data_IF_311584444031
#
_entry.id   IF_311584444031
#
_cell.length_a   1.000
_cell.length_b   1.000
_cell.length_c   1.000
_cell.angle_alpha   90.00
_cell.angle_beta   90.00
_cell.angle_gamma   90.00
#
_symmetry.space_group_name_H-M   'P 1'
#
loop_
_entity.id
_entity.type
_entity.pdbx_description
1 polymer ?
#
# COMPACT_ATOMS: atom_id res chain seq x y z
N UNK A 1 -47.94 -62.18 5.72
CA UNK A 1 -47.61 -60.97 5.08
C UNK A 1 -46.61 -59.96 5.40
N UNK A 2 -45.17 -60.70 5.90
CA UNK A 2 -43.81 -60.21 6.12
C UNK A 2 -42.80 -60.07 6.13
N UNK A 3 -42.61 -58.50 5.45
CA UNK A 3 -41.54 -58.12 4.60
C UNK A 3 -40.28 -58.74 5.31
N UNK A 4 -39.23 -59.28 4.44
CA UNK A 4 -38.22 -59.65 4.95
C UNK A 4 -36.95 -58.10 4.26
N UNK A 5 -36.36 -57.43 4.91
CA UNK A 5 -35.73 -57.15 4.10
C UNK A 5 -33.84 -56.93 4.19
N UNK A 6 -33.43 -57.49 3.61
CA UNK A 6 -31.96 -57.65 2.51
C UNK A 6 -31.07 -57.11 2.67
N UNK A 7 -30.11 -57.16 4.33
CA UNK A 7 -29.03 -56.29 4.39
C UNK A 7 -28.13 -56.41 3.37
N UNK A 8 -27.62 -55.37 2.54
CA UNK A 8 -26.60 -55.54 1.31
C UNK A 8 -25.27 -54.99 1.99
N UNK A 9 -24.15 -56.19 2.25
CA UNK A 9 -22.94 -55.25 2.75
C UNK A 9 -21.90 -55.14 1.32
N UNK A 10 -21.71 -53.81 1.88
CA UNK A 10 -20.57 -52.80 0.98
C UNK A 10 -19.51 -52.99 1.17
N UNK A 11 -18.10 -53.72 0.89
CA UNK A 11 -16.90 -53.71 1.79
C UNK A 11 -16.04 -52.23 1.19
N UNK A 12 -15.29 -52.26 1.87
CA UNK A 12 -13.69 -50.74 2.27
C UNK A 12 -13.50 -51.03 0.74
N UNK A 13 -13.16 -49.57 0.71
CA UNK A 13 -11.87 -49.19 0.45
C UNK A 13 -10.68 -48.81 1.41
N UNK A 14 -9.69 -49.36 2.32
CA UNK A 14 -8.70 -49.03 2.49
C UNK A 14 -8.18 -46.87 2.30
N UNK A 15 -7.55 -47.48 3.70
CA UNK A 15 -6.77 -46.44 4.16
C UNK A 15 -5.97 -45.12 2.87
N UNK A 16 -5.79 -43.92 3.49
CA UNK A 16 -4.80 -42.86 3.84
C UNK A 16 -5.18 -41.97 4.42
N UNK A 17 -3.97 -42.03 5.68
CA UNK A 17 -3.50 -40.43 6.05
C UNK A 17 -4.19 -39.74 7.17
N UNK A 18 -3.58 -39.64 8.61
CA UNK A 18 -3.58 -38.40 9.28
C UNK A 18 -4.57 -37.36 9.24
N UNK A 19 -5.41 -37.86 10.79
CA UNK A 19 -5.58 -37.05 11.87
C UNK A 19 -4.54 -36.47 12.58
N UNK A 20 -3.72 -35.06 12.46
CA UNK A 20 -2.98 -34.58 13.33
C UNK A 20 -3.09 -33.15 12.89
N UNK A 21 -3.79 -32.33 13.51
CA UNK A 21 -4.30 -30.90 13.09
C UNK A 21 -3.14 -30.00 13.50
N UNK A 22 -2.43 -29.57 12.87
CA UNK A 22 -1.89 -27.73 13.15
C UNK A 22 -2.77 -26.94 12.51
N UNK A 23 -4.10 -26.28 12.66
CA UNK A 23 -4.99 -25.50 12.61
C UNK A 23 -3.65 -24.24 12.67
N UNK A 24 -3.06 -23.89 11.28
CA UNK A 24 -2.36 -22.45 11.41
C UNK A 24 -3.26 -21.05 11.20
N UNK A 25 -3.93 -20.99 12.51
CA UNK A 25 -4.52 -19.65 12.20
C UNK A 25 -2.90 -18.14 12.26
N UNK A 26 -2.94 -18.07 11.01
CA UNK A 26 -2.19 -16.76 11.20
C UNK A 26 -2.26 -16.90 8.74
N UNK A 27 -3.32 -16.65 8.32
CA UNK A 27 -3.27 -16.21 7.00
C UNK A 27 -3.13 -14.37 7.37
N UNK A 28 -2.47 -13.63 7.75
CA UNK A 28 -1.78 -12.58 7.62
C UNK A 28 -1.19 -12.70 5.96
N UNK A 29 -2.44 -12.00 5.36
CA UNK A 29 -2.24 -12.46 4.51
C UNK A 29 -1.25 -10.80 3.88
N UNK A 30 0.24 -10.54 3.87
CA UNK A 30 0.56 -9.49 3.21
C UNK A 30 0.42 -9.74 1.70
N UNK A 31 -0.23 -8.44 1.40
CA UNK A 31 -0.58 -8.30 -0.04
C UNK A 31 0.81 -7.83 -0.75
N UNK A 32 1.54 -8.27 -1.48
CA UNK A 32 2.09 -8.49 -2.34
C UNK A 32 2.12 -6.82 -2.86
N UNK A 33 2.41 -5.44 -2.35
CA UNK A 33 2.54 -4.36 -2.69
C UNK A 33 3.61 -3.78 -3.68
N UNK A 34 3.68 -4.45 -4.70
CA UNK A 34 4.01 -4.63 -6.71
C UNK A 34 2.65 -4.47 -7.65
N UNK A 35 1.45 -4.53 -7.25
CA UNK A 35 0.36 -3.83 -8.05
C UNK A 35 0.41 -2.28 -7.92
N UNK A 36 1.32 -1.85 -9.31
CA UNK A 36 1.35 -0.77 -9.39
C UNK A 36 0.15 -0.38 -10.85
N UNK A 37 -0.79 0.27 -9.67
CA UNK A 37 -2.16 0.98 -10.33
C UNK A 37 -2.21 2.23 -10.65
N UNK A 38 -2.54 2.41 -11.64
CA UNK A 38 -2.19 4.42 -12.38
C UNK A 38 -2.85 5.33 -11.43
N UNK A 39 -2.23 7.12 -11.26
CA UNK A 39 -2.71 7.40 -9.67
C UNK A 39 -3.81 8.31 -9.56
N UNK A 40 -4.60 7.94 -9.03
CA UNK A 40 -5.77 8.85 -8.47
C UNK A 40 -5.03 9.49 -7.44
N UNK A 41 -4.67 10.82 -8.56
CA UNK A 41 -4.57 11.61 -7.60
C UNK A 41 -5.03 12.67 -6.82
N UNK A 42 -6.20 12.63 -7.17
CA UNK A 42 -7.46 12.82 -7.07
C UNK A 42 -8.30 12.64 -5.36
N UNK A 43 -8.12 11.64 -5.38
CA UNK A 43 -7.75 11.04 -4.00
C UNK A 43 -7.59 11.63 -2.66
N UNK A 44 -6.42 11.67 -3.35
CA UNK A 44 -5.11 11.62 -1.96
C UNK A 44 -5.47 13.01 -1.81
N UNK A 45 -5.76 14.33 -2.30
CA UNK A 45 -5.76 15.90 -1.70
C UNK A 45 -7.45 15.99 -0.99
N UNK A 46 -7.90 14.54 -1.30
CA UNK A 46 -9.25 14.87 -0.24
C UNK A 46 -8.59 14.24 1.34
N UNK A 47 -8.38 13.31 1.19
CA UNK A 47 -7.73 12.49 2.52
C UNK A 47 -6.59 13.44 3.14
N UNK A 48 -6.15 14.32 2.71
CA UNK A 48 -5.35 15.78 3.48
C UNK A 48 -6.54 16.71 4.16
N UNK A 49 -7.28 16.74 3.89
CA UNK A 49 -8.47 17.66 4.54
C UNK A 49 -9.23 17.40 5.22
N UNK A 50 -9.88 16.08 5.58
CA UNK A 50 -10.46 15.07 6.40
C UNK A 50 -9.25 14.85 7.39
N UNK A 51 -7.97 14.70 7.09
CA UNK A 51 -7.33 14.49 8.55
C UNK A 51 -7.26 16.24 9.20
N UNK A 52 -7.98 16.30 9.35
CA UNK A 52 -8.39 17.37 10.79
C UNK A 52 -6.64 17.42 11.63
N UNK A 53 -5.97 18.20 11.67
CA UNK A 53 -4.87 18.27 12.96
C UNK A 53 -5.05 18.12 14.25
N UNK A 54 -4.83 16.96 14.91
CA UNK A 54 -4.80 17.43 16.14
C UNK A 54 -4.69 18.31 17.01
N UNK A 55 -5.36 18.82 17.21
CA UNK A 55 -5.56 20.06 18.44
C UNK A 55 -6.00 19.60 19.15
N UNK A 56 -5.38 19.50 20.27
CA UNK A 56 -5.72 19.14 21.56
C UNK A 56 -5.99 17.65 22.31
N UNK A 57 -5.26 17.68 23.05
CA UNK A 57 -5.42 16.80 23.84
C UNK A 57 -6.48 15.60 24.37
N UNK A 58 -6.43 14.45 23.01
CA UNK A 58 -7.29 13.33 23.25
C UNK A 58 -6.34 12.29 23.18
N UNK A 59 -6.11 10.97 24.44
CA UNK A 59 -6.06 10.23 24.44
C UNK A 59 -7.50 9.88 23.61
N UNK A 60 -7.82 9.80 22.38
CA UNK A 60 -8.74 9.13 21.61
C UNK A 60 -8.06 7.94 20.78
N UNK A 61 -8.55 7.33 20.80
CA UNK A 61 -7.74 6.29 20.29
C UNK A 61 -8.23 5.97 18.62
N UNK A 62 -7.76 5.34 17.96
CA UNK A 62 -8.26 5.23 16.54
C UNK A 62 -8.75 3.68 15.78
N UNK A 63 -9.62 3.67 14.66
CA UNK A 63 -9.64 2.91 14.14
C UNK A 63 -8.80 2.99 12.80
N UNK A 64 -8.31 1.61 12.42
CA UNK A 64 -7.50 1.43 11.40
C UNK A 64 -8.46 0.33 10.34
N UNK A 65 -8.53 1.19 8.86
CA UNK A 65 -9.44 0.36 8.08
C UNK A 65 -8.98 -0.02 6.64
N UNK A 66 -9.14 -1.68 6.32
CA UNK A 66 -8.79 -1.86 5.07
C UNK A 66 -9.99 -2.52 4.05
N UNK A 67 -10.51 -1.42 2.97
CA UNK A 67 -11.55 -1.68 2.41
C UNK A 67 -11.28 -1.93 0.86
N UNK A 68 -11.53 -3.39 0.61
CA UNK A 68 -11.32 -3.94 -1.16
C UNK A 68 -12.57 -4.03 -1.47
N UNK A 69 -12.66 -3.45 -2.70
CA UNK A 69 -13.63 -3.49 -3.68
C UNK A 69 -13.57 -4.53 -4.53
N UNK A 70 -13.87 -5.58 -4.64
CA UNK A 70 -13.41 -6.43 -5.67
C UNK A 70 -11.66 -7.01 -5.59
N UNK A 71 -11.27 -6.39 -6.98
CA UNK A 71 -9.82 -6.79 -7.02
C UNK A 71 -9.33 -5.43 -6.55
N UNK A 72 -10.21 -4.07 -6.15
CA UNK A 72 -9.03 -3.30 -6.11
C UNK A 72 -9.54 -2.70 -4.51
N UNK A 73 -8.16 -2.11 -4.14
CA UNK A 73 -8.12 -1.64 -2.51
C UNK A 73 -8.54 -0.12 -2.98
N UNK A 74 -9.57 0.80 -2.34
CA UNK A 74 -9.81 1.88 -1.89
C UNK A 74 -9.57 2.38 -1.07
N UNK A 75 -9.18 1.91 0.41
CA UNK A 75 -8.72 2.40 1.87
C UNK A 75 -7.59 1.52 1.45
N UNK A 76 -6.32 1.24 1.96
CA UNK A 76 -5.39 0.85 2.33
C UNK A 76 -4.93 1.55 3.66
N UNK A 77 -5.33 0.47 4.95
CA UNK A 77 -5.19 1.12 6.29
C UNK A 77 -5.26 2.69 6.52
N UNK A 78 -6.40 3.22 6.02
CA UNK A 78 -6.85 4.67 6.22
C UNK A 78 -6.91 4.45 8.12
N UNK A 79 -6.25 5.63 8.81
CA UNK A 79 -6.24 5.60 9.80
C UNK A 79 -7.65 6.87 10.19
N UNK A 80 -8.82 6.40 11.42
CA UNK A 80 -9.46 7.51 11.55
C UNK A 80 -10.01 7.66 12.95
N UNK A 81 -10.39 8.69 13.28
CA UNK A 81 -10.10 9.24 14.75
C UNK A 81 -11.32 8.76 15.55
N UNK A 82 -11.28 7.93 16.60
CA UNK A 82 -12.01 7.33 17.58
C UNK A 82 -12.74 5.95 17.05
N UNK A 83 -13.14 5.67 17.91
CA UNK A 83 -13.64 4.13 17.86
C UNK A 83 -15.01 4.16 16.31
N UNK A 84 -14.31 4.00 15.34
CA UNK A 84 -15.53 4.30 13.97
C UNK A 84 -15.82 2.96 13.09
N UNK A 85 -15.53 1.82 13.91
CA UNK A 85 -15.32 0.30 13.06
C UNK A 85 -16.78 0.09 12.18
N UNK A 86 -17.84 -0.28 12.88
CA UNK A 86 -18.44 -0.47 12.20
C UNK A 86 -19.43 0.29 11.32
N UNK A 87 -18.96 2.12 11.57
CA UNK A 87 -19.37 2.81 10.47
C UNK A 87 -19.36 2.71 9.19
N UNK A 88 -17.22 2.83 9.03
CA UNK A 88 -16.85 2.57 8.34
C UNK A 88 -16.84 1.54 7.35
N UNK A 89 -16.74 0.16 8.11
CA UNK A 89 -16.98 -0.90 7.15
C UNK A 89 -18.42 -0.84 6.33
N UNK A 90 -19.50 -0.53 7.03
CA UNK A 90 -20.53 -0.31 6.46
C UNK A 90 -20.94 0.75 5.44
N UNK A 91 -20.02 2.19 5.71
CA UNK A 91 -19.47 3.04 4.36
C UNK A 91 -18.85 2.69 3.32
N UNK A 92 -17.71 1.66 3.39
CA UNK A 92 -16.91 1.24 2.28
C UNK A 92 -17.72 -0.24 1.90
N UNK A 93 -18.81 -0.64 2.28
CA UNK A 93 -19.89 -1.80 1.63
C UNK A 93 -20.77 -0.91 1.03
N UNK A 94 -21.79 0.18 1.44
CA UNK A 94 -22.73 0.58 1.01
C UNK A 94 -22.33 1.92 0.01
N UNK A 95 -21.71 2.80 0.31
CA UNK A 95 -21.59 3.98 -0.34
C UNK A 95 -19.86 4.21 -1.04
N UNK A 96 -19.14 3.25 -1.08
CA UNK A 96 -17.89 3.32 -1.36
C UNK A 96 -17.38 2.52 -2.74
N UNK A 97 -17.51 0.91 -2.42
CA UNK A 97 -17.60 -0.11 -3.58
C UNK A 97 -18.53 -0.31 -4.05
N UNK A 98 -19.98 0.20 -3.96
CA UNK A 98 -21.07 0.32 -4.90
C UNK A 98 -20.97 1.01 -6.35
N UNK A 99 -19.86 2.00 -6.45
CA UNK A 99 -19.38 3.46 -6.96
C UNK A 99 -18.38 2.83 -7.99
N UNK A 100 -17.38 2.02 -7.29
CA UNK A 100 -16.07 1.77 -7.56
C UNK A 100 -16.35 0.44 -8.55
N UNK A 101 -17.08 -0.71 -8.25
CA UNK A 101 -17.12 -1.80 -8.98
C UNK A 101 -18.79 -2.05 -9.43
N UNK A 102 -19.13 -3.39 -9.88
CA UNK A 102 -20.53 -3.96 -10.42
C UNK A 102 -20.57 -4.32 -9.31
N UNK A 103 -21.98 -4.15 -9.10
CA UNK A 103 -22.89 -4.70 -7.87
C UNK A 103 -22.60 -6.52 -8.30
N UNK A 104 -22.50 -7.07 -7.18
CA UNK A 104 -22.51 -8.48 -6.79
C UNK A 104 -21.08 -9.24 -6.87
N UNK A 105 -19.91 -8.07 -6.93
CA UNK A 105 -18.66 -8.58 -6.81
C UNK A 105 -18.30 -8.62 -5.21
N UNK A 106 -17.35 -9.50 -4.51
CA UNK A 106 -17.19 -9.26 -2.91
C UNK A 106 -16.75 -8.32 -2.44
N UNK A 107 -17.08 -7.77 -1.50
CA UNK A 107 -16.73 -6.29 -1.07
C UNK A 107 -15.70 -7.55 0.61
N UNK A 108 -14.64 -6.85 1.05
CA UNK A 108 -14.27 -6.96 2.03
C UNK A 108 -13.47 -5.66 2.99
N UNK A 109 -14.27 -5.46 4.10
CA UNK A 109 -14.28 -4.50 4.53
C UNK A 109 -13.79 -5.08 6.26
N UNK A 110 -12.55 -4.45 6.71
CA UNK A 110 -11.78 -5.00 7.77
C UNK A 110 -11.42 -3.62 8.76
N UNK A 111 -12.11 -3.46 10.00
CA UNK A 111 -11.47 -2.11 10.70
C UNK A 111 -10.96 -2.69 11.93
N UNK A 112 -10.15 -2.17 12.37
CA UNK A 112 -10.22 -2.48 13.62
C UNK A 112 -9.32 -1.37 14.56
N UNK A 113 -10.35 -1.21 16.10
CA UNK A 113 -10.04 0.08 16.92
C UNK A 113 -8.96 -0.24 17.56
N UNK A 114 -7.86 0.86 18.39
CA UNK A 114 -7.24 0.68 18.89
C UNK A 114 -7.10 1.93 19.81
N UNK A 115 -7.07 1.30 20.88
CA UNK A 115 -7.07 2.55 22.45
C UNK A 115 -5.39 3.78 21.98
N UNK A 116 -4.51 3.22 21.62
CA UNK A 116 -3.70 3.93 21.13
C UNK A 116 -3.12 4.45 19.98
N UNK A 117 -3.55 5.47 19.71
CA UNK A 117 -2.62 5.91 18.40
C UNK A 117 -1.58 6.17 17.88
N UNK A 118 -0.65 5.54 18.83
CA UNK A 118 0.88 5.40 18.72
C UNK A 118 0.82 3.86 17.88
N UNK A 119 -0.02 2.94 18.36
CA UNK A 119 0.27 1.69 17.88
C UNK A 119 0.02 1.37 16.13
N UNK A 120 -0.94 2.45 15.80
CA UNK A 120 -1.09 2.75 15.03
C UNK A 120 -0.05 3.92 13.96
N UNK A 121 0.06 3.90 14.63
CA UNK A 121 1.64 5.04 13.63
C UNK A 121 3.03 4.07 14.02
N UNK A 122 2.89 3.20 14.78
CA UNK A 122 4.35 2.48 14.84
C UNK A 122 4.64 1.43 13.90
N UNK A 123 5.93 1.15 13.39
CA UNK A 123 5.94 0.11 12.20
C UNK A 123 7.60 -0.71 12.89
N UNK A 124 8.18 -1.70 12.07
CA UNK A 124 9.21 -2.00 11.79
C UNK A 124 9.62 -1.69 10.52
N UNK A 125 10.96 -1.73 10.36
CA UNK A 125 11.89 -1.14 9.32
C UNK A 125 12.39 -2.73 9.00
N UNK A 126 12.99 -3.33 8.14
CA UNK A 126 13.62 -4.47 8.46
C UNK A 126 14.32 -4.62 6.90
N UNK A 127 15.27 -5.00 6.80
CA UNK A 127 16.55 -5.30 6.11
C UNK A 127 16.38 -7.00 6.07
N UNK A 128 16.69 -7.80 4.95
CA UNK A 128 17.05 -9.27 4.48
C UNK A 128 17.98 -9.49 3.90
N UNK A 129 19.08 -10.16 3.25
CA UNK A 129 19.60 -9.85 3.23
C UNK A 129 20.35 -12.16 3.30
N UNK A 130 20.07 -12.77 1.88
CA UNK A 130 20.05 -13.95 1.64
C UNK A 130 21.13 -14.33 0.68
N UNK A 131 22.16 -14.38 1.64
CA UNK A 131 24.01 -14.54 1.20
C UNK A 131 23.96 -13.06 -0.09
N UNK A 132 24.25 -13.41 -1.30
CA UNK A 132 24.37 -12.30 -2.58
C UNK A 132 23.64 -11.33 -2.60
N UNK A 133 21.87 -11.94 -2.13
CA UNK A 133 20.84 -11.65 -3.12
C UNK A 133 20.52 -11.01 -1.69
N UNK A 134 19.18 -9.51 -1.95
CA UNK A 134 18.55 -8.77 -1.05
C UNK A 134 17.63 -9.12 -1.93
N UNK A 135 16.78 -9.82 -0.36
CA UNK A 135 15.20 -10.22 -0.14
C UNK A 135 13.91 -8.98 -0.40
N UNK A 136 14.41 -8.51 1.19
CA UNK A 136 13.72 -6.95 1.70
C UNK A 136 15.38 -5.76 1.92
N UNK A 137 15.17 -4.61 1.63
CA UNK A 137 15.50 -3.66 1.85
C UNK A 137 14.54 -2.72 2.07
N UNK A 138 14.69 -2.34 3.47
CA UNK A 138 13.99 -1.06 4.13
C UNK A 138 12.40 -0.95 4.02
N UNK A 139 12.39 -2.64 3.88
CA UNK A 139 10.81 -2.86 3.71
C UNK A 139 9.88 -2.63 5.59
N UNK A 140 9.11 -1.66 4.94
CA UNK A 140 8.42 -1.64 6.48
C UNK A 140 7.19 -2.40 6.33
N UNK A 141 7.04 -2.74 7.95
CA UNK A 141 6.22 -3.47 8.30
C UNK A 141 4.96 -3.04 9.64
N UNK A 142 3.59 -3.14 9.78
CA UNK A 142 2.98 -2.71 10.97
C UNK A 142 3.24 -3.33 12.13
N UNK A 143 3.51 -2.37 13.45
CA UNK A 143 3.26 -3.28 14.83
C UNK A 143 4.72 -3.26 14.73
N UNK A 144 5.04 -4.20 15.88
CA UNK A 144 6.26 -4.82 16.44
C UNK A 144 6.50 -5.90 16.40
N UNK A 145 6.91 -6.45 14.71
CA UNK A 145 6.53 -7.64 14.40
C UNK A 145 8.28 -8.08 13.87
N UNK A 146 9.43 -7.26 14.96
CA UNK A 146 11.36 -7.99 14.39
C UNK A 146 11.31 -8.82 14.48
N UNK A 147 10.92 -10.10 15.71
CA UNK A 147 11.15 -11.58 15.73
C UNK A 147 10.52 -11.79 15.09
N UNK A 148 9.54 -11.89 14.45
CA UNK A 148 8.84 -12.26 13.65
C UNK A 148 9.23 -12.57 12.45
N UNK A 149 9.38 -11.36 11.64
CA UNK A 149 9.71 -10.98 10.44
C UNK A 149 11.11 -11.68 10.24
N UNK A 150 11.97 -11.15 11.06
CA UNK A 150 13.68 -11.78 11.14
C UNK A 150 13.93 -13.24 11.48
N UNK A 151 12.58 -13.79 12.12
CA UNK A 151 12.82 -15.71 11.70
C UNK A 151 12.55 -15.84 10.68
N UNK A 152 11.19 -15.27 9.83
CA UNK A 152 10.69 -15.70 8.44
C UNK A 152 11.97 -15.15 7.86
N UNK A 153 12.46 -13.99 7.77
CA UNK A 153 13.38 -14.02 6.15
C UNK A 153 14.48 -15.20 6.80
N UNK A 154 15.17 -15.39 7.78
CA UNK A 154 15.82 -16.68 7.89
C UNK A 154 15.30 -17.99 7.80
N UNK A 155 14.77 -18.27 8.42
CA UNK A 155 14.17 -19.56 8.01
C UNK A 155 13.22 -19.88 6.65
N UNK A 156 12.38 -19.11 6.58
CA UNK A 156 11.32 -19.66 5.08
C UNK A 156 11.60 -18.87 4.30
N UNK A 157 12.05 -17.35 4.27
CA UNK A 157 12.67 -16.46 2.81
C UNK A 157 13.92 -16.69 2.04
N UNK A 158 15.06 -16.87 3.09
CA UNK A 158 16.42 -17.03 2.50
C UNK A 158 16.05 -18.12 1.25
N UNK A 159 16.03 -19.14 2.21
CA UNK A 159 16.41 -20.74 1.90
C UNK A 159 15.27 -20.99 0.39
N UNK A 160 14.35 -20.24 0.22
CA UNK A 160 14.12 -20.12 -1.13
C UNK A 160 14.12 -18.89 -2.40
N UNK A 161 15.01 -17.79 -1.68
CA UNK A 161 15.56 -17.09 -2.71
C UNK A 161 17.07 -17.49 -2.87
N UNK A 162 17.73 -18.39 -2.23
CA UNK A 162 19.16 -18.40 -2.46
C UNK A 162 19.43 -20.27 -1.80
N UNK A 163 18.49 -20.81 -2.57
CA UNK A 163 19.07 -22.36 -1.89
C UNK A 163 19.93 -22.93 -1.25
N UNK A 164 21.45 -22.24 -1.84
CA UNK A 164 23.21 -23.06 -1.30
C UNK A 164 22.98 -22.87 -0.19
N UNK A 165 23.48 -24.41 0.42
CA UNK A 165 23.73 -24.17 1.72
C UNK A 165 25.36 -23.58 2.05
N UNK A 166 25.39 -23.17 3.12
CA UNK A 166 26.59 -22.50 3.65
C UNK A 166 26.63 -21.19 3.08
N UNK A 167 25.72 -20.33 2.67
CA UNK A 167 25.90 -18.79 2.67
C UNK A 167 25.24 -18.14 3.83
N UNK A 168 25.68 -17.26 4.19
CA UNK A 168 25.04 -16.51 5.15
C UNK A 168 24.09 -15.53 5.43
N UNK A 169 22.98 -15.68 6.15
CA UNK A 169 21.03 -14.83 6.09
C UNK A 169 21.72 -14.52 7.05
N UNK A 170 21.04 -12.99 6.71
CA UNK A 170 21.31 -11.96 7.81
C UNK A 170 19.74 -10.88 7.31
N UNK A 171 19.48 -10.89 8.89
CA UNK A 171 18.10 -10.07 9.11
C UNK A 171 18.18 -8.98 10.33
N UNK A 172 18.00 -7.92 10.05
CA UNK A 172 18.04 -6.76 10.75
C UNK A 172 16.35 -5.99 10.78
N UNK A 173 15.71 -5.99 11.69
CA UNK A 173 14.48 -5.11 11.83
C UNK A 173 14.89 -3.93 13.02
N UNK A 174 14.24 -2.92 13.08
CA UNK A 174 14.21 -1.92 13.54
C UNK A 174 12.77 -1.12 14.01
N UNK A 175 12.30 -1.05 15.37
CA UNK A 175 11.38 -0.74 15.76
C UNK A 175 11.03 1.09 15.41
N UNK A 176 10.58 1.64 14.82
CA UNK A 176 10.26 2.92 15.15
C UNK A 176 8.40 3.40 15.05
N UNK A 177 8.13 3.80 16.34
CA UNK A 177 6.75 4.21 17.01
C UNK A 177 6.44 5.24 15.87
N UNK A 178 7.32 6.19 15.34
CA UNK A 178 7.12 7.01 14.20
C UNK A 178 6.81 6.46 13.20
N UNK A 179 6.95 5.68 12.63
CA UNK A 179 7.57 5.01 10.74
C UNK A 179 6.76 5.18 9.63
N UNK A 180 5.05 5.49 10.23
CA UNK A 180 4.11 5.85 9.65
C UNK A 180 3.07 6.78 10.37
N UNK A 181 3.64 7.99 11.01
CA UNK A 181 3.36 9.14 11.29
C UNK A 181 2.84 9.87 10.52
N UNK A 182 1.85 10.79 10.23
CA UNK A 182 1.28 11.81 9.23
C UNK A 182 2.61 12.26 9.48
N UNK A 183 2.98 13.21 8.25
CA UNK A 183 4.37 14.44 8.26
C UNK A 183 3.51 15.26 8.69
N UNK A 184 4.41 15.76 9.77
CA UNK A 184 3.76 17.48 10.63
C UNK A 184 4.36 18.66 9.62
N UNK A 185 2.83 19.02 9.48
CA UNK A 185 2.74 20.31 8.42
C UNK A 185 4.23 21.14 9.11
N UNK A 186 5.47 20.81 8.21
CA UNK A 186 6.38 21.87 8.97
C UNK A 186 5.97 23.42 8.68
N UNK A 187 6.26 24.62 9.48
CA UNK A 187 6.13 26.25 9.72
C UNK A 187 6.42 26.02 8.47
N UNK A 188 5.81 26.26 7.38
CA UNK A 188 6.57 27.63 6.52
C UNK A 188 7.68 28.36 6.84
N UNK A 189 8.92 28.21 6.41
CA UNK A 189 9.46 29.02 6.54
C UNK A 189 8.97 30.42 5.89
N UNK A 190 8.85 31.65 6.83
CA UNK A 190 8.36 32.71 5.90
C UNK A 190 9.02 32.32 4.36
N UNK A 191 8.59 32.24 3.80
CA UNK A 191 9.11 32.46 1.75
C UNK A 191 9.92 33.75 1.86
N UNK A 192 11.26 33.88 1.98
CA UNK A 192 12.16 35.05 1.86
C UNK A 192 11.72 36.32 0.70
N UNK A 193 10.60 37.23 1.15
CA UNK A 193 9.69 38.06 0.40
C UNK A 193 11.10 38.49 -0.70
N UNK A 194 10.11 38.05 -2.27
CA UNK A 194 11.42 38.13 -3.15
C UNK A 194 11.65 39.42 -3.46
N UNK A 195 12.92 39.35 -3.20
CA UNK A 195 13.42 40.88 -3.35
C UNK A 195 12.81 41.33 -4.85
N UNK A 196 11.61 42.22 -5.33
CA UNK A 196 11.70 42.13 -6.53
C UNK A 196 13.00 43.45 -6.86
N UNK A 197 14.01 42.88 -7.95
CA UNK A 197 14.59 43.51 -8.38
C UNK A 197 13.84 45.07 -9.00
N UNK A 198 14.47 46.26 -8.49
CA UNK A 198 14.21 47.66 -8.32
C UNK A 198 14.00 48.00 -10.11
N UNK A 199 12.75 47.67 -10.79
CA UNK A 199 13.02 47.94 -12.56
C UNK A 199 13.67 49.05 -12.71
N UNK A 200 15.44 49.13 -12.49
CA UNK A 200 15.69 50.49 -13.45
C UNK A 200 15.16 50.78 -14.69
N UNK A 201 14.33 51.50 -14.75
CA UNK A 201 13.59 52.36 -16.18
C UNK A 201 14.75 52.50 -17.33
N UNK A 202 15.74 51.66 -17.95
CA UNK A 202 16.10 51.95 -18.90
C UNK A 202 14.98 52.72 -20.24
N UNK A 203 14.92 53.61 -20.16
CA UNK A 203 14.49 54.08 -20.95
C UNK A 203 15.15 54.18 -22.38
N UNK A 204 14.71 53.21 -23.55
CA UNK A 204 15.93 53.74 -24.81
C UNK A 204 15.01 53.01 -26.20
N UNK A 205 14.22 54.30 -26.34
CA UNK A 205 13.29 54.70 -27.50
C UNK A 205 14.01 53.88 -28.90
N UNK A 206 14.18 52.83 -29.85
CA UNK A 206 14.66 53.14 -30.88
C UNK A 206 13.73 52.46 -31.66
N UNK A 207 12.86 52.94 -32.68
CA UNK A 207 12.32 52.86 -33.73
C UNK A 207 13.06 51.92 -34.81
N UNK A 208 12.69 50.87 -35.21
CA UNK A 208 11.87 51.12 -36.97
C UNK A 208 11.28 49.43 -37.39
N UNK A 209 10.50 49.75 -38.39
CA UNK A 209 9.76 47.87 -38.85
C UNK A 209 10.36 48.30 -40.20
N UNK A 210 11.06 46.98 -40.61
CA UNK A 210 11.00 46.64 -42.22
C UNK A 210 11.31 45.03 -41.82
N UNK A 211 10.69 44.30 -42.30
CA UNK A 211 9.59 44.21 -43.96
C UNK A 211 10.00 42.35 -44.08
N UNK A 212 8.88 42.39 -45.18
CA UNK A 212 8.47 41.02 -45.49
C UNK A 212 9.44 40.34 -46.21
N UNK A 213 9.72 39.08 -46.13
CA UNK A 213 10.25 37.91 -47.19
C UNK A 213 10.34 36.82 -46.45
N UNK A 214 8.83 35.48 -47.00
CA UNK A 214 8.41 35.07 -48.33
C UNK A 214 9.89 34.07 -49.04
N UNK A 215 9.71 33.22 -49.17
CA UNK A 215 10.66 31.92 -49.78
C UNK A 215 11.07 30.91 -48.58
N UNK A 216 11.13 29.84 -49.29
CA UNK A 216 11.00 28.78 -49.97
C UNK A 216 10.83 27.34 -49.57
N UNK A 217 10.07 26.53 -49.43
CA UNK A 217 9.70 24.78 -50.81
C UNK A 217 11.18 23.97 -50.33
N UNK A 218 10.75 22.84 -50.56
CA UNK A 218 11.72 21.21 -50.74
C UNK A 218 11.80 20.95 -49.40
N UNK A 219 11.34 19.56 -49.07
CA UNK A 219 11.21 18.39 -50.31
C UNK A 219 11.98 16.82 -49.61
N UNK A 220 11.86 16.32 -49.10
CA UNK A 220 12.25 14.47 -49.55
C UNK A 220 13.37 14.56 -48.41
N UNK A 221 13.03 13.35 -47.54
CA UNK A 221 13.64 11.73 -48.27
C UNK A 221 12.60 10.82 -47.19
N UNK A 222 12.35 9.52 -47.98
CA UNK A 222 12.22 8.58 -47.72
C UNK A 222 12.94 7.32 -47.40
N UNK A 223 12.91 6.63 -46.06
CA UNK A 223 13.43 5.39 -46.28
C UNK A 223 14.00 4.81 -44.58
N UNK A 224 13.87 3.87 -43.98
CA UNK A 224 13.97 2.62 -44.97
C UNK A 224 13.60 1.55 -43.94
N UNK A 225 13.17 0.44 -44.58
CA UNK A 225 12.55 -0.60 -44.54
C UNK A 225 13.60 -1.39 -44.09
N UNK A 226 13.62 -2.12 -42.26
CA UNK A 226 14.39 -2.94 -41.83
C UNK A 226 13.85 -4.35 -41.76
N UNK A 227 14.30 -5.46 -42.58
CA UNK A 227 13.26 -6.95 -42.14
C UNK A 227 13.78 -7.29 -40.57
#
# INVERSE_FOLDING_TARGET
EGAASVAIAISEPRSLERLGGAFTHANVWEPNVQAAGPPLEKERQAVAAAGGAPTGNSTQGGTVCQCICGDRVVWHRLIFAGDVEKEKEKECEKEVCPHVIIPGLRVYAECNYVEDLTDLTAGTLCDCQCGDKTAWRDRAFYGDVRKEKEKYCLEELCPLVSPIPGLRFEASCSFDRQLYALPRPRPRDPYPAAKRPLMAKSQAAVRRPFGVALLAALAIDAGAAGL
#
